data_IF_361624865776
#
_entry.id   IF_361624865776
#
_cell.length_a   1.000
_cell.length_b   1.000
_cell.length_c   1.000
_cell.angle_alpha   90.00
_cell.angle_beta   90.00
_cell.angle_gamma   90.00
#
_symmetry.space_group_name_H-M   'P 1'
#
loop_
_entity.id
_entity.type
_entity.pdbx_description
1 polymer ?
#
# COMPACT_ATOMS: atom_id res chain seq x y z
N UNK A 1 -64.56 -8.07 9.82
CA UNK A 1 -63.53 -7.16 8.55
C UNK A 1 -62.86 -6.35 9.73
N UNK A 2 -61.48 -7.00 9.70
CA UNK A 2 -60.34 -6.51 10.74
C UNK A 2 -59.52 -5.33 10.14
N UNK A 3 -60.13 -4.69 10.73
CA UNK A 3 -58.90 -2.68 10.15
C UNK A 3 -57.68 -3.25 11.28
N UNK A 4 -56.58 -3.54 10.23
CA UNK A 4 -55.33 -3.75 10.72
C UNK A 4 -54.84 -2.00 11.16
N UNK A 5 -54.24 -1.71 12.16
CA UNK A 5 -53.90 -0.19 12.46
C UNK A 5 -52.19 -0.71 12.32
N UNK A 6 -51.74 -0.01 11.45
CA UNK A 6 -50.38 -0.37 10.63
C UNK A 6 -50.07 1.31 11.85
N UNK A 7 -49.15 1.10 12.47
CA UNK A 7 -48.42 1.84 13.05
C UNK A 7 -46.96 2.33 12.70
N UNK A 8 -47.01 3.43 12.17
CA UNK A 8 -46.24 4.21 11.03
C UNK A 8 -45.04 4.70 12.19
N UNK A 9 -44.33 3.71 12.60
CA UNK A 9 -43.03 4.33 13.44
C UNK A 9 -41.98 5.21 12.29
N UNK A 10 -41.75 6.54 12.57
CA UNK A 10 -40.88 7.29 11.74
C UNK A 10 -39.54 7.01 12.86
N UNK A 11 -39.14 6.32 13.03
CA UNK A 11 -37.56 6.34 13.40
C UNK A 11 -36.60 7.25 12.40
N UNK A 12 -36.38 8.50 12.64
CA UNK A 12 -35.12 9.36 12.58
C UNK A 12 -34.47 8.84 13.25
N UNK A 13 -33.50 7.66 12.04
CA UNK A 13 -32.27 7.08 12.45
C UNK A 13 -30.98 7.91 12.08
N UNK A 14 -30.06 8.56 12.67
CA UNK A 14 -29.53 9.67 12.61
C UNK A 14 -29.02 8.96 11.43
N UNK A 15 -28.78 9.81 10.31
CA UNK A 15 -28.15 9.88 9.57
C UNK A 15 -26.52 9.46 9.73
N UNK A 16 -26.04 8.39 9.06
CA UNK A 16 -24.28 8.37 9.53
C UNK A 16 -24.09 9.48 8.75
N UNK A 17 -22.79 10.41 9.60
CA UNK A 17 -22.04 11.05 9.25
C UNK A 17 -21.54 10.79 7.82
N UNK A 18 -20.93 11.27 6.07
CA UNK A 18 -20.33 10.37 5.25
C UNK A 18 -18.62 11.11 5.41
N UNK A 19 -18.41 10.52 6.85
CA UNK A 19 -16.31 10.51 6.80
C UNK A 19 -15.84 9.28 6.13
N UNK A 20 -16.48 8.36 5.32
CA UNK A 20 -16.12 7.78 4.62
C UNK A 20 -15.45 7.96 3.07
N UNK A 21 -15.98 9.51 2.60
CA UNK A 21 -16.28 9.76 1.21
C UNK A 21 -15.55 9.88 0.38
N UNK A 22 -13.80 9.39 0.76
CA UNK A 22 -12.61 9.82 -0.23
C UNK A 22 -11.61 8.80 -0.15
N UNK A 23 -11.74 7.59 0.54
CA UNK A 23 -10.52 6.48 0.53
C UNK A 23 -11.27 5.81 -1.05
N UNK A 24 -10.12 6.12 -1.99
CA UNK A 24 -10.45 5.18 -3.56
C UNK A 24 -9.44 4.10 -3.83
N UNK A 25 -8.66 4.05 -2.52
CA UNK A 25 -7.74 3.00 -3.42
C UNK A 25 -7.89 1.54 -2.22
N UNK A 26 -8.26 0.43 -2.98
CA UNK A 26 -8.70 -0.80 -2.08
C UNK A 26 -7.15 -1.60 -1.64
N UNK A 27 -8.04 -2.28 -0.71
CA UNK A 27 -6.37 -3.20 0.07
C UNK A 27 -5.93 -3.99 -1.28
N UNK A 28 -4.78 -4.38 -1.56
CA UNK A 28 -3.86 -4.71 -2.99
C UNK A 28 -3.08 -5.45 -2.66
N UNK A 29 -2.74 -7.01 -2.83
CA UNK A 29 -2.39 -8.07 -2.42
C UNK A 29 -1.23 -7.97 -3.67
N UNK A 30 0.16 -8.57 -2.86
CA UNK A 30 1.23 -8.62 -4.19
C UNK A 30 1.62 -9.95 -4.75
N UNK A 31 1.16 -10.85 -4.18
CA UNK A 31 1.64 -12.54 -4.31
C UNK A 31 0.77 -12.82 -5.54
N UNK A 32 1.17 -13.74 -6.59
CA UNK A 32 0.54 -14.02 -8.24
C UNK A 32 -0.66 -14.54 -7.37
N UNK A 33 -0.54 -15.38 -6.38
CA UNK A 33 -2.52 -15.98 -6.79
C UNK A 33 -3.51 -14.84 -6.37
N UNK A 34 -3.32 -13.22 -5.93
CA UNK A 34 -4.31 -12.48 -5.81
C UNK A 34 -3.82 -11.21 -6.26
N UNK A 35 -3.12 -10.85 -6.76
CA UNK A 35 -2.42 -9.49 -8.15
C UNK A 35 -3.31 -9.14 -8.33
N UNK A 36 -3.64 -8.08 -8.75
CA UNK A 36 -4.05 -7.23 -9.67
C UNK A 36 -3.20 -6.09 -9.70
N UNK A 37 -3.59 -5.35 -10.96
CA UNK A 37 -3.12 -4.14 -11.48
C UNK A 37 -1.94 -3.62 -11.47
N UNK A 38 -0.98 -4.99 -11.47
CA UNK A 38 0.72 -5.00 -11.57
C UNK A 38 0.96 -4.61 -13.14
N UNK A 39 2.01 -3.41 -12.90
CA UNK A 39 2.03 -3.06 -14.25
C UNK A 39 3.88 -2.94 -14.58
N UNK A 40 4.60 -3.76 -14.28
CA UNK A 40 5.92 -3.57 -14.24
C UNK A 40 5.79 -4.97 -15.69
N UNK A 41 7.15 -4.67 -16.36
CA UNK A 41 8.05 -5.50 -17.45
C UNK A 41 8.45 -6.26 -16.81
N UNK A 42 9.34 -7.75 -16.94
CA UNK A 42 7.91 -9.05 -17.10
C UNK A 42 6.73 -8.79 -16.69
N UNK A 43 5.97 -9.29 -17.09
CA UNK A 43 5.05 -9.28 -15.99
C UNK A 43 4.79 -10.45 -15.08
N UNK A 44 4.31 -10.42 -13.66
CA UNK A 44 4.76 -11.26 -12.71
C UNK A 44 4.89 -12.68 -13.69
N UNK A 45 5.99 -13.38 -12.78
CA UNK A 45 7.16 -14.60 -13.04
C UNK A 45 6.82 -15.37 -12.19
N UNK A 46 5.92 -16.25 -11.44
CA UNK A 46 5.86 -17.29 -10.12
C UNK A 46 6.46 -17.58 -10.27
N UNK A 47 7.27 -17.55 -8.68
CA UNK A 47 8.24 -18.43 -9.09
C UNK A 47 9.75 -18.45 -9.27
N UNK A 48 9.48 -17.06 -10.04
CA UNK A 48 11.09 -17.04 -11.18
C UNK A 48 11.33 -15.39 -10.43
N UNK A 49 12.87 -15.77 -10.34
CA UNK A 49 13.93 -14.97 -10.33
C UNK A 49 13.93 -13.73 -11.74
N UNK A 50 13.24 -12.68 -11.16
CA UNK A 50 13.32 -11.66 -12.58
C UNK A 50 13.74 -10.10 -12.24
N UNK A 51 14.36 -9.65 -13.01
CA UNK A 51 14.33 -8.47 -13.17
C UNK A 51 13.27 -7.48 -13.65
N UNK A 52 12.58 -6.62 -12.81
CA UNK A 52 10.92 -5.70 -13.38
C UNK A 52 11.84 -4.44 -13.16
N UNK A 53 10.92 -3.75 -14.35
CA UNK A 53 11.26 -2.64 -14.72
C UNK A 53 9.89 -1.72 -14.55
N UNK A 54 9.78 -0.44 -14.75
CA UNK A 54 8.62 0.19 -14.42
C UNK A 54 8.45 1.27 -15.73
N UNK A 55 7.28 1.33 -16.91
CA UNK A 55 6.99 2.70 -17.66
C UNK A 55 7.15 3.67 -16.82
N UNK A 56 6.61 4.61 -17.82
CA UNK A 56 6.94 6.28 -17.10
C UNK A 56 5.66 6.42 -16.82
N UNK A 57 4.53 5.83 -16.49
CA UNK A 57 3.19 6.53 -16.26
C UNK A 57 2.34 5.24 -15.51
N UNK A 58 1.66 5.32 -14.83
CA UNK A 58 1.27 5.08 -13.35
C UNK A 58 -0.23 5.37 -12.92
N UNK A 59 -1.26 4.72 -13.34
CA UNK A 59 -3.04 5.32 -13.07
C UNK A 59 -2.84 5.11 -11.96
N UNK A 60 -3.95 5.11 -11.12
CA UNK A 60 -4.59 5.21 -9.50
C UNK A 60 -4.61 3.53 -9.75
N UNK A 61 -4.26 3.05 -8.17
CA UNK A 61 -4.55 1.70 -8.07
C UNK A 61 -3.54 1.16 -8.92
N UNK A 62 -2.68 0.93 -9.76
CA UNK A 62 -1.22 0.93 -10.08
C UNK A 62 -0.14 0.76 -9.29
N UNK A 63 0.31 -0.31 -9.51
CA UNK A 63 1.44 -0.80 -9.07
C UNK A 63 2.71 -1.54 -9.53
N UNK A 64 3.73 -1.71 -9.03
CA UNK A 64 4.57 -2.47 -9.56
C UNK A 64 6.35 -2.46 -8.54
N UNK A 65 6.96 -3.58 -9.36
CA UNK A 65 8.33 -3.53 -9.22
C UNK A 65 9.23 -2.89 -9.77
N UNK A 66 10.73 -2.56 -9.37
CA UNK A 66 11.75 -2.37 -9.89
C UNK A 66 12.85 -2.93 -8.83
N UNK A 67 13.76 -3.41 -9.72
CA UNK A 67 14.60 -4.22 -9.80
C UNK A 67 15.14 -5.94 -9.84
N UNK A 68 15.45 -6.87 -8.95
CA UNK A 68 15.46 -8.21 -9.05
C UNK A 68 14.46 -8.70 -8.14
N UNK A 69 13.58 -9.27 -8.13
CA UNK A 69 12.37 -9.83 -7.25
C UNK A 69 12.44 -11.47 -7.62
N UNK A 70 11.65 -12.29 -6.96
CA UNK A 70 11.09 -13.37 -6.59
C UNK A 70 9.40 -12.89 -6.30
N UNK A 71 8.36 -13.29 -7.15
CA UNK A 71 7.25 -12.92 -7.04
C UNK A 71 6.45 -14.80 -6.33
N UNK A 72 6.24 -14.91 -5.17
CA UNK A 72 5.61 -15.99 -4.58
C UNK A 72 4.17 -15.77 -4.56
N UNK A 73 3.33 -16.66 -4.10
CA UNK A 73 1.91 -16.81 -4.07
C UNK A 73 1.60 -15.66 -3.50
N UNK A 74 1.84 -15.19 -2.31
CA UNK A 74 1.47 -14.64 -1.17
C UNK A 74 1.81 -13.09 -1.20
N UNK A 75 3.12 -12.88 -1.92
CA UNK A 75 4.37 -11.84 -1.47
C UNK A 75 5.33 -11.68 -2.76
N UNK A 76 6.28 -10.58 -2.46
CA UNK A 76 7.50 -10.18 -3.33
C UNK A 76 7.88 -10.33 -2.54
N UNK A 77 9.91 -11.15 -2.76
CA UNK A 77 10.66 -10.96 -2.42
C UNK A 77 12.01 -10.01 -2.96
N UNK A 78 12.44 -9.45 -2.40
CA UNK A 78 13.24 -8.51 -2.50
C UNK A 78 15.13 -8.59 -2.69
N UNK A 79 15.48 -8.92 -3.65
CA UNK A 79 16.67 -10.14 -3.97
C UNK A 79 18.06 -9.17 -3.47
N UNK A 80 17.63 -7.84 -4.14
CA UNK A 80 19.01 -7.05 -4.08
C UNK A 80 18.62 -5.35 -3.55
N UNK A 81 19.63 -4.84 -2.59
CA UNK A 81 19.39 -3.39 -2.25
C UNK A 81 19.20 -2.49 -3.25
N UNK A 82 18.33 -1.43 -2.92
CA UNK A 82 17.68 0.07 -3.85
C UNK A 82 16.59 -1.44 -5.19
N UNK A 83 15.98 -2.05 -4.64
CA UNK A 83 14.80 -2.30 -5.39
C UNK A 83 13.41 -1.94 -4.55
N UNK A 84 12.34 -1.66 -5.82
CA UNK A 84 11.42 -0.38 -5.17
C UNK A 84 10.18 -1.59 -5.48
N UNK A 85 9.31 -1.33 -4.66
CA UNK A 85 7.90 -1.11 -4.87
C UNK A 85 7.39 0.23 -5.52
N UNK A 86 6.48 0.23 -6.55
CA UNK A 86 5.90 1.65 -6.59
C UNK A 86 4.42 2.07 -6.76
N UNK A 87 3.70 2.08 -6.19
CA UNK A 87 2.56 2.27 -6.01
C UNK A 87 1.49 4.02 -6.05
N UNK A 88 0.56 4.52 -7.05
CA UNK A 88 -0.23 5.62 -7.33
C UNK A 88 -1.58 5.22 -6.54
N UNK A 89 -1.27 5.87 -5.01
CA UNK A 89 -2.55 5.87 -4.12
C UNK A 89 -3.77 6.94 -3.78
N UNK A 90 -4.97 6.51 -3.49
CA UNK A 90 -5.44 7.93 -3.47
C UNK A 90 -6.43 7.19 -1.92
N UNK A 91 -5.95 8.06 -0.62
CA UNK A 91 -6.14 7.22 0.90
C UNK A 91 -5.45 8.20 1.76
N UNK A 92 -6.16 8.62 2.85
CA UNK A 92 -4.69 9.48 3.98
C UNK A 92 -3.87 8.84 4.66
N UNK A 93 -4.16 7.49 4.92
CA UNK A 93 -3.40 6.36 5.69
C UNK A 93 -2.51 5.25 4.29
N UNK A 94 -1.42 4.77 4.66
CA UNK A 94 -0.77 3.76 4.01
C UNK A 94 -0.11 2.89 4.70
N UNK A 95 -0.64 1.60 4.14
CA UNK A 95 0.42 0.98 5.07
C UNK A 95 0.37 -0.60 4.46
N UNK A 96 1.69 -1.36 4.22
CA UNK A 96 2.06 -2.61 3.36
C UNK A 96 2.33 -3.19 5.11
N UNK A 97 2.03 -4.61 4.53
CA UNK A 97 2.21 -5.62 5.41
C UNK A 97 3.97 -6.12 4.73
N UNK A 98 4.77 -6.29 6.05
CA UNK A 98 6.53 -6.31 5.66
C UNK A 98 6.28 -7.15 6.65
N UNK A 99 7.67 -8.67 5.87
CA UNK A 99 8.52 -9.13 6.73
C UNK A 99 9.80 -9.58 6.22
N UNK A 100 10.52 -9.97 6.35
CA UNK A 100 11.98 -9.62 6.08
C UNK A 100 12.55 -11.69 6.28
N UNK A 101 13.28 -12.24 5.14
CA UNK A 101 13.67 -13.61 5.51
C UNK A 101 14.49 -13.58 6.75
N UNK A 102 14.07 -14.91 7.05
CA UNK A 102 14.85 -15.08 8.48
C UNK A 102 14.52 -14.28 9.79
N UNK A 103 13.77 -13.33 9.53
CA UNK A 103 13.36 -12.57 10.23
C UNK A 103 15.09 -11.07 10.52
N UNK A 104 15.43 -11.21 9.56
CA UNK A 104 16.95 -10.09 9.61
C UNK A 104 16.82 -9.05 9.16
N UNK A 105 16.67 -8.28 9.97
CA UNK A 105 16.29 -7.05 9.95
C UNK A 105 16.29 -6.09 8.50
N UNK A 106 15.64 -5.39 8.18
CA UNK A 106 16.13 -4.56 6.32
C UNK A 106 15.64 -3.21 6.33
N UNK A 107 16.90 -2.51 6.27
CA UNK A 107 16.21 -0.76 6.13
C UNK A 107 15.91 -0.19 4.81
N UNK A 108 14.52 0.57 5.10
CA UNK A 108 14.21 0.85 4.01
C UNK A 108 13.56 2.45 3.64
N UNK A 109 13.60 3.10 2.58
CA UNK A 109 13.64 4.43 2.74
C UNK A 109 12.43 4.53 2.30
N UNK A 110 10.93 5.53 1.97
CA UNK A 110 9.59 5.42 1.94
C UNK A 110 10.09 7.42 0.94
N UNK A 111 9.29 7.19 -0.32
CA UNK A 111 8.94 8.31 -0.82
C UNK A 111 7.36 8.85 -1.24
N UNK A 112 6.86 9.90 -1.13
CA UNK A 112 5.74 10.59 -1.46
C UNK A 112 5.87 11.40 -2.39
N UNK A 113 5.88 11.08 -3.60
CA UNK A 113 5.58 12.19 -5.08
C UNK A 113 7.22 12.13 -5.20
N UNK A 114 8.19 11.34 -4.81
CA UNK A 114 9.50 11.69 -5.48
C UNK A 114 10.15 12.55 -4.21
N UNK A 115 9.36 12.61 -3.04
CA UNK A 115 9.79 13.66 -2.06
C UNK A 115 9.92 12.87 -0.79
N UNK A 116 10.74 13.36 0.40
CA UNK A 116 10.77 12.92 1.84
C UNK A 116 9.37 13.49 2.33
N UNK A 117 8.79 12.09 3.35
CA UNK A 117 7.46 12.26 4.06
C UNK A 117 7.56 13.71 4.69
N UNK A 118 7.89 14.35 5.19
CA UNK A 118 8.28 15.36 6.47
C UNK A 118 7.11 14.55 7.38
N UNK A 119 6.28 15.45 7.57
CA UNK A 119 5.07 15.80 8.48
C UNK A 119 3.68 14.63 8.24
N UNK A 120 4.35 13.92 6.86
CA UNK A 120 3.33 12.75 6.25
C UNK A 120 3.66 11.63 6.78
N UNK A 121 4.69 11.13 7.66
CA UNK A 121 5.27 10.16 7.52
C UNK A 121 4.31 9.44 8.67
N UNK A 122 4.61 7.88 8.42
CA UNK A 122 3.51 7.15 9.60
C UNK A 122 4.85 7.16 10.49
N UNK A 123 3.61 6.10 11.56
CA UNK A 123 4.62 6.26 13.11
C UNK A 123 5.83 4.73 12.49
N UNK A 124 5.81 4.07 11.64
CA UNK A 124 6.74 3.38 11.52
C UNK A 124 8.22 3.40 10.60
N UNK A 125 8.05 5.14 10.16
CA UNK A 125 9.06 5.81 9.34
C UNK A 125 9.54 6.87 10.20
N UNK A 126 10.48 7.75 9.85
CA UNK A 126 10.90 8.95 10.31
C UNK A 126 10.14 10.27 9.22
N UNK A 127 10.72 11.29 9.19
CA UNK A 127 10.36 12.41 8.38
C UNK A 127 10.81 12.20 7.28
N UNK A 128 12.40 11.34 7.21
CA UNK A 128 12.67 11.29 6.07
C UNK A 128 12.67 9.97 5.19
N UNK A 129 11.35 9.30 5.90
CA UNK A 129 10.95 8.13 5.19
C UNK A 129 11.55 6.33 6.00
N UNK A 130 12.79 6.87 6.64
CA UNK A 130 13.85 6.26 7.04
C UNK A 130 13.09 5.09 8.02
N UNK A 131 13.10 3.83 7.58
CA UNK A 131 12.07 2.48 8.25
C UNK A 131 13.31 1.35 8.55
N UNK A 132 12.73 0.51 9.17
CA UNK A 132 13.53 -0.84 9.20
C UNK A 132 12.47 -1.90 9.53
N UNK A 133 12.23 -2.80 8.62
CA UNK A 133 11.86 -4.19 9.19
C UNK A 133 12.06 -5.15 10.07
N UNK A 134 11.40 -5.38 11.18
CA UNK A 134 11.97 -6.12 11.98
C UNK A 134 11.12 -7.31 12.88
N UNK A 135 10.14 -7.95 11.71
CA UNK A 135 8.76 -8.86 11.87
C UNK A 135 8.18 -8.40 10.76
N UNK A 136 7.25 -9.97 10.68
CA UNK A 136 6.19 -9.78 10.16
C UNK A 136 4.49 -9.44 10.51
N UNK A 137 4.49 -7.57 10.27
CA UNK A 137 3.02 -6.87 10.75
C UNK A 137 3.04 -6.20 9.95
N UNK A 138 1.57 -5.03 10.05
CA UNK A 138 1.18 -4.23 9.25
C UNK A 138 2.48 -3.03 9.45
N UNK A 139 2.85 -2.31 8.90
CA UNK A 139 3.61 -0.81 8.98
C UNK A 139 2.90 0.27 8.19
N UNK A 140 2.56 1.22 9.35
CA UNK A 140 1.95 2.40 8.58
C UNK A 140 3.10 3.01 8.37
N UNK A 141 3.25 3.21 6.87
CA UNK A 141 4.12 3.92 5.95
C UNK A 141 4.06 5.58 5.49
N UNK A 142 2.60 6.28 5.64
CA UNK A 142 2.47 7.39 5.56
C UNK A 142 1.07 7.32 6.38
N UNK A 143 1.01 8.84 6.94
CA UNK A 143 -0.31 9.58 7.55
C UNK A 143 -0.21 10.91 7.02
N UNK A 144 -0.92 11.30 6.39
CA UNK A 144 -1.38 12.54 5.46
C UNK A 144 -2.02 13.52 6.53
N UNK A 145 -1.14 14.43 6.89
CA UNK A 145 -1.67 15.66 8.02
C UNK A 145 -2.54 16.82 7.78
N UNK A 146 -2.61 16.87 5.86
CA UNK A 146 -2.82 18.13 5.54
C UNK A 146 -4.20 17.76 5.26
N UNK A 147 -4.95 18.71 4.95
CA UNK A 147 -6.52 18.24 4.10
C UNK A 147 -6.48 18.16 2.50
N UNK A 148 -4.88 18.22 2.36
CA UNK A 148 -5.07 18.01 0.69
C UNK A 148 -5.43 16.53 0.27
N UNK A 149 -4.73 15.70 1.23
CA UNK A 149 -4.81 14.48 0.83
C UNK A 149 -6.71 13.95 0.14
N UNK A 150 -7.77 14.46 0.40
CA UNK A 150 -8.67 14.65 -0.12
C UNK A 150 -9.19 14.89 -1.59
N UNK A 151 -7.75 15.54 -2.33
CA UNK A 151 -7.90 16.33 -3.90
C UNK A 151 -6.59 15.48 -4.55
N UNK A 152 -5.94 14.91 -4.61
CA UNK A 152 -4.74 13.94 -5.10
C UNK A 152 -4.49 12.98 -4.94
N UNK A 153 -4.16 12.08 -5.96
CA UNK A 153 -3.89 10.74 -6.01
C UNK A 153 -1.69 11.32 -5.53
N UNK A 154 -1.64 10.31 -4.89
CA UNK A 154 -0.08 10.12 -4.76
C UNK A 154 0.69 8.85 -5.19
N UNK A 155 1.92 9.25 -5.71
CA UNK A 155 2.91 7.96 -6.18
C UNK A 155 3.42 7.74 -4.54
N UNK A 156 3.48 6.61 -3.94
CA UNK A 156 4.11 6.10 -3.16
C UNK A 156 5.38 5.48 -3.65
N UNK A 157 6.44 5.20 -2.98
CA UNK A 157 8.19 4.32 -3.33
C UNK A 157 8.23 3.83 -2.13
N UNK A 158 8.44 2.57 -1.59
CA UNK A 158 9.82 1.98 -0.88
C UNK A 158 10.78 1.61 -1.75
N UNK A 159 11.69 1.92 -0.92
CA UNK A 159 13.27 1.12 -1.53
C UNK A 159 13.90 0.09 -0.25
N UNK A 160 13.88 -0.45 -0.88
CA UNK A 160 15.16 -2.02 0.17
C UNK A 160 16.73 -1.32 0.39
N UNK A 161 16.97 -1.28 1.59
CA UNK A 161 18.29 -0.90 0.84
C UNK A 161 19.31 -1.98 1.13
N UNK A 162 18.57 -3.14 1.85
CA UNK A 162 19.30 -4.55 1.71
C UNK A 162 18.16 -5.50 1.29
N UNK A 163 18.90 -6.55 0.56
CA UNK A 163 17.63 -7.34 0.37
C UNK A 163 17.18 -8.19 1.30
N UNK A 164 16.54 -9.22 1.04
CA UNK A 164 15.47 -9.85 2.08
C UNK A 164 14.20 -9.47 2.64
N UNK A 165 13.19 -8.38 1.92
CA UNK A 165 12.40 -7.77 2.67
C UNK A 165 11.15 -8.55 1.36
N UNK A 166 10.08 -8.78 2.11
CA UNK A 166 9.07 -9.59 1.85
C UNK A 166 7.73 -8.51 1.95
N UNK A 167 7.03 -8.25 1.09
CA UNK A 167 5.80 -7.73 1.35
C UNK A 167 4.43 -8.27 0.56
N UNK A 168 3.47 -8.31 1.20
CA UNK A 168 2.58 -8.83 1.05
C UNK A 168 1.13 -8.28 0.63
N UNK A 169 1.10 -7.58 1.23
CA UNK A 169 -0.12 -6.64 0.25
C UNK A 169 -0.23 -4.99 1.04
N UNK A 170 -0.99 -3.87 0.07
CA UNK A 170 -1.30 -2.49 0.87
C UNK A 170 -2.53 -2.68 1.26
N UNK A 171 -2.75 -1.81 2.09
CA UNK A 171 -3.87 -1.32 3.20
C UNK A 171 -4.07 -0.44 3.01
N UNK A 172 -5.30 0.65 3.33
CA UNK A 172 -5.45 2.34 3.79
C UNK A 172 -6.49 2.60 4.01
N UNK A 173 -6.68 4.04 4.69
CA UNK A 173 -7.68 4.24 5.33
C UNK A 173 -7.58 5.71 5.55
#
# INVERSE_FOLDING_TARGET
KVIRSVVDVKGVGVLATPEVSDLKSPETYLGYDRAENFISSPKQQPDKKNIYKMGNKILLNQWGLVGLWIVESERVQSLKSGNKIVFKFHAKDLHLVLGSENDKPVAFKVSLDGQEPNDNHGVDVDEKGMGVIRGHRLYQLIRQRSSDFESKDHIFTIEFLEPGAQAFAFTFG
#
